data_IF_281160131975
#
_entry.id   IF_281160131975
#
_cell.length_a   1.000
_cell.length_b   1.000
_cell.length_c   1.000
_cell.angle_alpha   90.00
_cell.angle_beta   90.00
_cell.angle_gamma   90.00
#
_symmetry.space_group_name_H-M   'P 1'
#
loop_
_entity.id
_entity.type
_entity.pdbx_description
1 polymer ?
#
# COMPACT_ATOMS: atom_id res chain seq x y z
N UNK A 1 -56.10 53.42 24.28
CA UNK A 1 -55.53 52.54 24.67
C UNK A 1 -54.71 52.19 24.01
N UNK A 2 -53.24 52.46 23.88
CA UNK A 2 -52.40 51.77 22.94
C UNK A 2 -51.73 50.25 23.33
N UNK A 3 -51.54 49.41 22.94
CA UNK A 3 -50.65 48.19 22.61
C UNK A 3 -49.50 48.46 21.98
N UNK A 4 -48.21 48.05 23.47
CA UNK A 4 -46.90 48.31 22.56
C UNK A 4 -46.88 46.53 22.24
N UNK A 5 -46.35 46.70 21.12
CA UNK A 5 -45.66 45.21 20.58
C UNK A 5 -44.68 45.23 20.69
N UNK A 6 -43.70 44.61 21.57
CA UNK A 6 -42.22 44.26 21.37
C UNK A 6 -41.81 43.32 20.83
N UNK A 7 -41.09 43.56 19.54
CA UNK A 7 -40.52 42.33 18.71
C UNK A 7 -39.44 41.64 19.73
N UNK A 8 -39.35 40.59 19.24
CA UNK A 8 -38.50 39.29 20.09
C UNK A 8 -37.43 39.93 19.88
N UNK A 9 -35.60 40.08 20.88
CA UNK A 9 -34.74 40.36 19.98
C UNK A 9 -34.12 39.30 19.30
N UNK A 10 -33.51 40.08 18.44
CA UNK A 10 -32.45 39.12 17.38
C UNK A 10 -31.11 38.47 18.07
N UNK A 11 -30.77 37.20 18.80
CA UNK A 11 -29.83 36.79 18.71
C UNK A 11 -28.79 37.13 17.68
N UNK A 12 -28.08 37.87 17.85
CA UNK A 12 -26.67 37.62 17.02
C UNK A 12 -26.34 36.09 16.96
N UNK A 13 -25.92 35.85 16.15
CA UNK A 13 -25.21 34.79 15.61
C UNK A 13 -23.75 35.15 15.58
N UNK A 14 -22.97 35.33 16.34
CA UNK A 14 -21.48 35.12 16.33
C UNK A 14 -20.90 34.33 14.70
N UNK A 15 -20.92 35.33 13.91
CA UNK A 15 -20.28 34.42 12.60
C UNK A 15 -18.67 33.76 12.89
N UNK A 16 -18.75 32.55 13.61
CA UNK A 16 -17.44 32.12 13.60
C UNK A 16 -16.37 32.32 12.52
N UNK A 17 -15.25 33.24 12.76
CA UNK A 17 -14.59 33.44 11.64
C UNK A 17 -13.94 32.02 11.10
N UNK A 18 -14.22 32.10 9.48
CA UNK A 18 -13.99 30.81 8.79
C UNK A 18 -12.11 30.46 9.21
N UNK A 19 -12.43 29.10 10.13
CA UNK A 19 -10.81 29.04 10.58
C UNK A 19 -10.20 28.15 9.18
N UNK A 20 -9.51 28.99 8.37
CA UNK A 20 -8.39 28.55 7.40
C UNK A 20 -7.91 26.85 7.44
N UNK A 21 -8.67 26.29 6.68
CA UNK A 21 -8.67 25.06 6.57
C UNK A 21 -7.27 24.23 6.28
N UNK A 22 -6.49 23.88 7.75
CA UNK A 22 -5.37 22.85 7.51
C UNK A 22 -5.33 21.99 6.20
N UNK A 23 -3.71 22.45 5.77
CA UNK A 23 -3.11 21.89 4.72
C UNK A 23 -1.95 21.06 4.46
N UNK A 24 -2.05 19.39 4.17
CA UNK A 24 -1.54 18.33 3.98
C UNK A 24 -0.82 18.78 3.16
N UNK A 25 0.97 18.34 2.97
CA UNK A 25 2.00 18.44 2.35
C UNK A 25 2.11 16.70 1.99
N UNK A 26 1.88 15.86 0.97
CA UNK A 26 2.15 14.60 1.06
C UNK A 26 3.65 14.25 -0.47
N UNK A 27 4.45 13.54 0.03
CA UNK A 27 5.78 13.22 -0.96
C UNK A 27 5.64 12.16 -1.11
N UNK A 28 5.56 12.03 -1.97
CA UNK A 28 6.01 10.77 -2.73
C UNK A 28 6.75 10.33 -3.86
N UNK A 29 8.09 9.50 -3.95
CA UNK A 29 9.27 9.78 -4.68
C UNK A 29 9.31 9.19 -6.39
N UNK A 30 8.61 7.93 -5.82
CA UNK A 30 8.89 6.84 -6.81
C UNK A 30 7.78 6.76 -7.51
N UNK A 31 6.81 6.54 -7.72
CA UNK A 31 5.27 6.71 -8.45
C UNK A 31 4.39 7.81 -8.12
N UNK A 32 3.74 8.04 -9.36
CA UNK A 32 2.71 9.06 -9.26
C UNK A 32 1.42 8.83 -8.43
N UNK A 33 0.60 10.08 -8.39
CA UNK A 33 -0.36 9.72 -7.69
C UNK A 33 -1.88 8.92 -8.32
N UNK A 34 -2.02 8.66 -9.98
CA UNK A 34 -2.15 8.12 -10.47
C UNK A 34 -2.29 6.50 -10.49
N UNK A 35 -1.23 5.82 -10.03
CA UNK A 35 -0.71 4.74 -10.07
C UNK A 35 -0.59 4.36 -8.65
N UNK A 36 -0.30 4.97 -7.97
CA UNK A 36 -0.41 5.13 -6.10
C UNK A 36 -1.61 4.39 -5.86
N UNK A 37 -2.32 3.49 -5.29
CA UNK A 37 -3.22 3.46 -4.43
C UNK A 37 -3.45 3.74 -3.06
N UNK A 38 -2.40 3.51 -2.78
CA UNK A 38 -2.55 3.95 -0.99
C UNK A 38 -2.35 5.58 -1.17
N UNK A 39 -1.94 6.30 -1.84
CA UNK A 39 -1.94 7.67 -1.92
C UNK A 39 -2.95 8.48 -2.31
N UNK A 40 -4.07 7.39 -3.29
CA UNK A 40 -4.74 7.63 -3.73
C UNK A 40 -6.00 8.00 -2.40
N UNK A 41 -6.02 6.56 -1.63
CA UNK A 41 -6.73 6.98 -0.53
C UNK A 41 -6.64 7.89 0.50
N UNK A 42 -5.43 8.00 0.81
CA UNK A 42 -4.96 9.03 1.44
C UNK A 42 -5.61 10.48 1.37
N UNK A 43 -5.36 10.76 -0.23
CA UNK A 43 -5.74 12.02 -0.58
C UNK A 43 -7.37 12.23 -0.25
N UNK A 44 -7.59 11.21 -0.76
CA UNK A 44 -9.50 11.18 -0.64
C UNK A 44 -10.02 11.13 0.90
N UNK A 45 -9.36 10.86 1.65
CA UNK A 45 -9.75 10.71 2.76
C UNK A 45 -9.22 11.82 3.52
N UNK A 46 -8.48 12.98 3.27
CA UNK A 46 -8.05 13.96 3.60
C UNK A 46 -8.75 15.34 3.35
N UNK A 47 -8.91 15.32 2.02
CA UNK A 47 -9.91 16.00 1.05
C UNK A 47 -11.57 16.08 1.74
N UNK A 48 -11.91 14.71 1.88
CA UNK A 48 -13.33 14.09 2.07
C UNK A 48 -13.86 14.89 3.49
N UNK A 49 -12.09 15.03 4.36
CA UNK A 49 -12.07 15.90 5.85
C UNK A 49 -11.85 16.91 5.68
N UNK A 50 -12.03 17.89 4.83
CA UNK A 50 -12.21 19.15 4.84
C UNK A 50 -10.46 19.48 5.32
N UNK A 51 -9.21 18.86 4.66
CA UNK A 51 -8.37 19.38 4.69
C UNK A 51 -8.23 19.70 3.12
N UNK A 52 -7.26 20.92 2.68
CA UNK A 52 -6.42 21.42 1.86
C UNK A 52 -5.45 20.18 1.30
N UNK A 53 -5.08 19.44 0.24
CA UNK A 53 -4.11 18.61 0.08
C UNK A 53 -3.45 19.03 -1.11
N UNK A 54 -1.59 18.73 -0.64
CA UNK A 54 -1.02 19.14 -1.80
C UNK A 54 -0.46 18.23 -1.89
N UNK A 55 0.56 17.26 -3.29
CA UNK A 55 0.66 16.29 -3.65
C UNK A 55 2.16 16.50 -4.29
N UNK A 56 3.47 16.33 -4.00
CA UNK A 56 4.53 15.98 -4.78
C UNK A 56 4.97 14.37 -4.95
N UNK A 57 4.72 14.80 -6.43
CA UNK A 57 4.88 13.32 -7.34
C UNK A 57 5.62 13.45 -8.76
N UNK A 58 5.94 12.48 -9.16
CA UNK A 58 6.23 12.12 -10.59
C UNK A 58 4.97 12.27 -11.59
N UNK A 59 5.73 12.71 -12.43
CA UNK A 59 4.30 13.20 -13.69
C UNK A 59 3.75 11.94 -14.31
N UNK A 60 2.85 12.46 -14.04
CA UNK A 60 1.64 11.54 -15.05
C UNK A 60 0.44 11.84 -15.33
N UNK A 61 -0.22 11.44 -16.81
CA UNK A 61 -1.30 11.97 -17.37
C UNK A 61 -2.57 12.35 -16.72
N UNK A 62 -2.98 10.89 -15.90
CA UNK A 62 -3.86 10.59 -14.49
C UNK A 62 -3.75 11.09 -13.42
N UNK A 63 -3.09 12.02 -13.12
CA UNK A 63 -2.57 12.72 -12.37
C UNK A 63 -3.69 13.98 -11.73
N UNK A 64 -4.46 14.59 -13.13
CA UNK A 64 -5.06 15.83 -13.04
C UNK A 64 -6.32 15.00 -12.83
N UNK A 65 -6.31 14.05 -12.88
CA UNK A 65 -8.34 13.54 -12.54
C UNK A 65 -8.68 13.64 -10.86
N UNK A 66 -8.02 13.77 -9.83
CA UNK A 66 -7.88 13.82 -8.75
C UNK A 66 -8.49 15.55 -8.18
N UNK A 67 -9.68 15.60 -8.07
CA UNK A 67 -10.43 16.79 -7.94
C UNK A 67 -10.11 16.91 -6.30
N UNK A 68 -10.03 18.08 -5.87
CA UNK A 68 -9.58 18.73 -4.47
C UNK A 68 -8.28 18.72 -3.69
N UNK A 69 -7.36 17.88 -5.01
CA UNK A 69 -5.65 17.80 -4.75
C UNK A 69 -5.31 19.13 -5.50
N UNK A 70 -4.42 19.62 -5.02
CA UNK A 70 -3.22 20.30 -6.44
C UNK A 70 -2.10 18.96 -6.20
N UNK A 71 -1.79 19.05 -7.33
CA UNK A 71 -0.38 18.19 -7.63
C UNK A 71 0.69 19.02 -8.02
N UNK A 72 1.73 18.56 -7.65
CA UNK A 72 3.11 19.36 -8.38
C UNK A 72 3.95 18.08 -8.78
N UNK A 73 4.22 18.52 -10.03
CA UNK A 73 4.68 16.93 -10.78
C UNK A 73 6.11 17.95 -11.37
N UNK A 74 7.06 16.31 -10.99
CA UNK A 74 7.92 16.60 -11.90
C UNK A 74 8.42 15.52 -12.60
N UNK A 75 9.53 15.59 -13.88
CA UNK A 75 9.88 14.73 -14.65
C UNK A 75 11.02 13.74 -14.04
N UNK A 76 11.13 12.49 -13.61
CA UNK A 76 12.05 11.69 -13.27
C UNK A 76 13.00 11.37 -14.47
N UNK A 77 14.12 11.38 -14.69
CA UNK A 77 15.08 11.09 -15.39
C UNK A 77 14.36 9.06 -15.93
N UNK A 78 14.41 8.58 -17.26
CA UNK A 78 14.68 7.69 -17.38
C UNK A 78 15.46 6.62 -16.70
N UNK A 79 15.01 5.39 -16.03
CA UNK A 79 16.07 4.31 -15.17
C UNK A 79 16.86 3.88 -16.56
N UNK A 80 18.63 3.96 -15.92
CA UNK A 80 19.66 3.92 -16.74
C UNK A 80 19.53 2.40 -16.30
N UNK A 81 19.10 1.64 -15.41
CA UNK A 81 19.51 0.01 -15.21
C UNK A 81 20.58 -0.27 -14.25
N UNK A 82 21.46 1.09 -14.27
CA UNK A 82 22.97 1.47 -13.29
C UNK A 82 23.25 1.67 -12.05
N UNK A 83 24.27 1.54 -11.61
CA UNK A 83 24.31 1.67 -10.01
C UNK A 83 24.41 3.34 -10.49
N UNK A 84 24.58 3.88 -11.48
CA UNK A 84 25.19 5.64 -11.31
C UNK A 84 23.66 6.15 -11.66
N UNK A 85 22.90 5.32 -12.53
CA UNK A 85 21.90 6.09 -13.11
C UNK A 85 20.82 5.88 -11.85
N UNK A 86 20.52 5.11 -10.76
CA UNK A 86 19.92 5.46 -9.73
C UNK A 86 20.31 6.79 -9.04
N UNK A 87 22.05 6.68 -8.35
CA UNK A 87 21.94 8.20 -8.01
C UNK A 87 21.45 9.18 -8.52
N UNK A 88 21.93 8.57 -10.54
CA UNK A 88 20.94 10.56 -10.43
C UNK A 88 19.68 10.32 -10.73
N UNK A 89 19.30 9.47 -10.77
CA UNK A 89 17.87 9.42 -10.60
C UNK A 89 16.86 9.97 -8.74
N UNK A 90 17.36 8.77 -8.10
CA UNK A 90 17.49 9.80 -6.38
C UNK A 90 17.85 11.08 -6.30
N UNK A 91 18.82 11.35 -6.96
CA UNK A 91 19.24 13.05 -6.96
C UNK A 91 18.87 13.90 -7.25
N UNK A 92 18.10 13.35 -8.87
CA UNK A 92 17.56 14.39 -9.14
C UNK A 92 15.90 14.22 -8.76
N UNK A 93 14.87 13.32 -8.45
CA UNK A 93 14.13 13.60 -7.58
C UNK A 93 13.78 14.16 -6.22
N UNK A 94 15.24 14.10 -5.25
CA UNK A 94 15.25 14.79 -4.01
C UNK A 94 15.09 16.20 -4.36
N UNK A 95 16.04 16.75 -5.64
CA UNK A 95 16.36 18.26 -5.65
C UNK A 95 15.22 19.10 -6.20
N UNK A 96 14.06 18.01 -6.89
CA UNK A 96 13.06 18.46 -7.46
C UNK A 96 11.86 18.75 -6.69
N UNK A 97 11.94 17.35 -5.96
CA UNK A 97 11.42 17.65 -4.49
C UNK A 97 11.34 18.51 -3.04
N UNK A 98 12.52 18.72 -3.05
CA UNK A 98 13.20 20.09 -2.39
C UNK A 98 12.47 21.40 -2.90
N UNK A 99 12.62 21.73 -4.26
CA UNK A 99 12.46 22.74 -5.18
C UNK A 99 10.56 22.88 -4.68
N UNK A 100 10.80 21.72 -5.01
CA UNK A 100 8.76 21.98 -5.06
C UNK A 100 8.48 22.47 -3.92
N UNK A 101 8.41 21.78 -2.35
CA UNK A 101 8.35 21.59 -1.02
C UNK A 101 8.24 23.18 -0.96
N UNK A 102 9.92 23.83 -1.28
CA UNK A 102 10.05 25.30 -0.66
C UNK A 102 9.29 26.73 -1.74
N UNK A 103 8.71 25.94 -3.21
CA UNK A 103 7.58 26.41 -3.57
C UNK A 103 6.20 26.29 -3.33
N UNK A 104 5.85 25.26 -2.82
CA UNK A 104 4.85 25.54 -2.53
C UNK A 104 4.13 25.72 -0.65
N UNK A 105 5.95 25.61 0.00
CA UNK A 105 5.82 26.17 1.09
C UNK A 105 5.31 28.08 1.35
N UNK A 106 6.17 28.55 0.03
CA UNK A 106 6.23 30.22 0.14
C UNK A 106 4.41 30.55 -0.78
N UNK A 107 4.07 29.82 -1.32
CA UNK A 107 2.65 30.27 -2.47
C UNK A 107 1.58 29.88 -1.51
N UNK A 108 1.78 28.15 -0.59
CA UNK A 108 0.19 27.86 -0.29
C UNK A 108 0.00 27.26 1.33
N UNK A 109 1.48 27.56 2.17
CA UNK A 109 1.90 27.24 3.19
C UNK A 109 1.33 25.77 4.05
N UNK A 110 1.52 24.99 3.90
CA UNK A 110 1.60 23.74 4.45
C UNK A 110 1.33 23.78 5.70
N UNK A 111 0.60 23.00 6.35
CA UNK A 111 0.46 23.36 8.22
C UNK A 111 1.10 21.32 8.62
N UNK A 112 0.97 20.33 7.84
CA UNK A 112 2.18 19.55 8.00
C UNK A 112 2.31 18.72 6.93
N UNK A 113 3.47 18.10 6.97
CA UNK A 113 4.11 17.08 6.08
C UNK A 113 4.60 15.55 5.74
N UNK A 114 3.98 14.92 5.49
CA UNK A 114 3.88 13.29 4.89
C UNK A 114 5.22 12.93 3.86
N UNK A 115 6.01 12.31 4.37
CA UNK A 115 7.01 11.88 3.38
C UNK A 115 6.57 10.15 3.30
N UNK A 116 6.40 9.66 2.09
CA UNK A 116 6.57 8.07 2.20
C UNK A 116 7.96 7.73 2.36
N UNK A 117 8.23 6.39 3.00
CA UNK A 117 9.22 5.64 3.06
C UNK A 117 9.79 5.28 1.74
N UNK A 118 11.27 5.01 1.57
CA UNK A 118 11.72 4.76 0.63
C UNK A 118 11.56 5.39 -0.65
N UNK A 119 12.81 6.03 -0.91
CA UNK A 119 14.28 6.24 -0.12
C UNK A 119 14.39 6.81 1.50
N UNK A 120 14.99 6.58 2.23
CA UNK A 120 15.01 6.81 3.43
C UNK A 120 15.93 8.18 3.55
N UNK A 121 15.24 9.44 2.65
CA UNK A 121 16.25 10.61 2.21
C UNK A 121 15.59 11.94 2.51
N UNK A 122 14.29 11.58 2.34
CA UNK A 122 13.25 12.50 2.41
C UNK A 122 12.78 13.67 3.84
N UNK A 123 13.80 12.62 4.92
CA UNK A 123 13.90 13.39 6.44
C UNK A 123 14.64 14.95 6.09
N UNK A 124 15.86 14.94 5.34
CA UNK A 124 16.63 16.06 4.98
C UNK A 124 15.61 17.04 4.23
N UNK A 125 14.86 16.99 3.46
CA UNK A 125 13.62 17.94 3.03
C UNK A 125 12.64 18.36 3.47
N UNK A 126 12.63 17.39 5.04
CA UNK A 126 11.43 17.48 5.85
C UNK A 126 11.75 18.53 7.53
N UNK A 127 13.12 18.14 7.62
CA UNK A 127 13.50 18.45 8.98
C UNK A 127 13.81 20.15 9.09
N UNK A 128 14.18 20.92 7.75
CA UNK A 128 13.98 22.26 7.91
C UNK A 128 12.54 23.03 8.27
N UNK A 129 11.41 22.09 7.86
CA UNK A 129 9.81 22.39 8.08
C UNK A 129 9.76 22.05 9.14
N UNK A 130 10.19 21.20 9.49
CA UNK A 130 9.63 20.70 11.08
C UNK A 130 10.67 21.66 12.24
N UNK A 131 11.61 22.52 12.09
CA UNK A 131 11.93 23.65 12.73
C UNK A 131 11.05 24.95 12.39
N UNK A 132 10.52 25.02 11.64
CA UNK A 132 9.38 26.22 11.32
C UNK A 132 7.89 25.45 12.18
N UNK A 133 8.28 24.65 12.77
CA UNK A 133 6.60 24.10 13.30
C UNK A 133 5.79 23.17 12.74
N UNK A 134 6.20 23.32 11.22
CA UNK A 134 5.21 21.83 10.36
C UNK A 134 5.54 20.67 10.86
N UNK A 135 4.53 19.61 11.93
CA UNK A 135 5.05 18.18 11.55
C UNK A 135 5.54 17.34 10.54
N UNK A 136 6.15 16.84 10.80
CA UNK A 136 6.96 15.72 9.89
C UNK A 136 6.28 14.17 10.19
N UNK A 137 5.67 13.97 9.33
CA UNK A 137 5.09 12.55 9.38
C UNK A 137 5.90 11.64 8.36
N UNK A 138 6.45 10.26 8.34
CA UNK A 138 6.77 9.27 7.58
C UNK A 138 6.23 8.11 7.67
N UNK A 139 5.32 7.70 6.55
CA UNK A 139 4.41 6.95 6.03
C UNK A 139 5.69 5.77 5.76
N UNK A 140 5.61 4.85 6.71
CA UNK A 140 6.89 3.19 6.06
C UNK A 140 5.80 2.65 5.54
N UNK A 141 6.50 2.04 3.88
CA UNK A 141 5.33 1.41 3.51
C UNK A 141 6.61 0.12 3.89
N UNK A 142 7.60 0.19 2.99
CA UNK A 142 8.59 -0.89 3.18
C UNK A 142 10.06 -0.42 4.20
N UNK A 143 10.51 -1.52 3.91
CA UNK A 143 11.95 -0.98 4.57
C UNK A 143 13.47 -1.14 3.58
N UNK A 144 14.17 -0.15 3.61
CA UNK A 144 15.00 -0.06 2.49
C UNK A 144 16.42 -0.88 2.77
N UNK A 145 16.96 -1.69 4.00
CA UNK A 145 17.68 -2.04 4.35
C UNK A 145 17.68 -4.05 3.47
N UNK A 146 16.11 -4.38 3.77
CA UNK A 146 15.84 -5.47 3.49
C UNK A 146 14.92 -5.49 2.06
N UNK A 147 14.61 -4.48 1.37
CA UNK A 147 14.40 -4.59 0.13
C UNK A 147 15.85 -4.59 -0.77
N UNK A 148 17.29 -3.83 0.02
CA UNK A 148 18.39 -3.76 -0.70
C UNK A 148 18.63 -5.64 -0.39
N UNK A 149 18.24 -5.97 0.68
CA UNK A 149 18.78 -7.71 0.79
C UNK A 149 18.00 -8.34 -0.33
N UNK A 150 16.65 -8.38 -0.28
CA UNK A 150 15.98 -9.32 -1.54
C UNK A 150 16.68 -9.16 -3.02
N UNK A 151 16.96 -7.78 -3.39
CA UNK A 151 17.84 -7.19 -4.39
C UNK A 151 18.96 -7.69 -4.66
N UNK A 152 19.93 -7.78 -3.48
CA UNK A 152 21.26 -8.26 -4.11
C UNK A 152 21.98 -9.49 -2.92
N UNK A 153 21.10 -9.68 -2.44
CA UNK A 153 21.28 -11.41 -1.47
C UNK A 153 22.43 -10.90 -0.15
N UNK A 154 22.36 -9.32 0.24
CA UNK A 154 23.59 -9.27 1.15
C UNK A 154 22.74 -8.02 2.00
N UNK A 155 23.55 -8.48 3.34
CA UNK A 155 23.35 -7.46 4.72
C UNK A 155 24.09 -7.27 5.12
N UNK A 156 25.29 -6.84 4.44
CA UNK A 156 26.32 -6.07 5.05
C UNK A 156 26.88 -5.53 3.81
N UNK A 157 28.31 -4.63 3.81
CA UNK A 157 28.85 -3.59 3.53
C UNK A 157 28.42 -2.25 3.70
N UNK A 158 29.29 -1.67 2.93
CA UNK A 158 28.85 0.10 3.37
C UNK A 158 27.88 0.50 2.70
N UNK A 159 26.93 0.37 1.92
CA UNK A 159 25.94 0.49 1.15
C UNK A 159 24.71 0.05 2.57
N UNK A 160 24.74 -1.30 2.75
CA UNK A 160 23.41 -1.59 3.68
C UNK A 160 23.85 -0.93 4.87
N UNK A 161 25.09 -0.65 5.45
CA UNK A 161 25.15 0.18 6.64
C UNK A 161 24.86 1.56 6.57
N UNK A 162 24.54 2.18 5.47
CA UNK A 162 24.23 3.59 5.25
C UNK A 162 22.84 3.79 4.91
N UNK A 163 21.64 2.25 4.44
CA UNK A 163 20.61 2.36 4.49
C UNK A 163 20.51 2.48 5.84
N UNK A 164 20.85 1.52 6.70
CA UNK A 164 20.26 1.09 7.88
C UNK A 164 20.33 2.80 9.00
N UNK A 165 21.64 3.39 8.56
CA UNK A 165 21.67 4.60 9.21
C UNK A 165 21.05 5.73 8.40
N UNK A 166 20.64 5.87 7.36
CA UNK A 166 19.24 6.41 6.87
C UNK A 166 17.69 6.45 7.23
N UNK A 167 17.47 5.28 7.76
CA UNK A 167 16.42 4.50 7.77
C UNK A 167 16.06 5.33 9.36
N UNK A 168 17.40 4.54 10.03
CA UNK A 168 17.45 5.20 11.59
C UNK A 168 17.33 6.99 11.29
N UNK A 169 18.29 7.41 10.68
CA UNK A 169 17.75 9.47 10.54
C UNK A 169 16.18 9.53 10.19
N UNK A 170 15.71 8.89 9.48
CA UNK A 170 14.24 9.10 9.48
C UNK A 170 13.23 9.22 9.92
N UNK A 171 13.84 8.06 10.84
CA UNK A 171 12.58 7.50 12.03
C UNK A 171 12.98 8.34 13.54
N UNK A 172 14.03 9.04 13.22
CA UNK A 172 14.72 9.47 14.32
C UNK A 172 13.81 11.67 13.71
N UNK A 173 13.96 11.94 12.60
CA UNK A 173 13.33 13.29 12.31
C UNK A 173 12.20 13.59 12.19
N UNK A 174 10.87 12.11 12.19
CA UNK A 174 9.55 12.06 11.81
C UNK A 174 8.68 12.34 13.55
N UNK A 175 7.86 12.94 13.30
CA UNK A 175 7.46 13.87 14.65
C UNK A 175 5.97 12.38 14.93
N UNK A 176 5.85 11.66 13.32
CA UNK A 176 4.60 10.39 13.74
C UNK A 176 5.28 9.69 13.12
N UNK A 177 4.81 8.42 12.83
CA UNK A 177 5.34 7.30 12.35
C UNK A 177 4.28 6.60 11.83
N UNK A 178 3.58 6.09 10.71
CA UNK A 178 2.28 5.60 10.21
C UNK A 178 3.31 4.32 9.42
N UNK A 179 2.68 2.83 9.91
CA UNK A 179 3.25 1.77 9.42
C UNK A 179 2.25 1.09 8.82
N UNK A 180 2.29 -0.32 8.00
CA UNK A 180 1.78 -0.61 7.29
C UNK A 180 1.01 -2.10 7.57
N UNK A 181 1.56 -2.47 8.76
CA UNK A 181 1.80 -3.98 9.97
C UNK A 181 2.14 -3.53 11.13
N UNK A 182 2.00 -4.55 11.64
CA UNK A 182 2.66 -4.71 12.79
C UNK A 182 4.52 -5.32 13.16
N UNK A 183 4.47 -5.66 11.95
CA UNK A 183 6.21 -6.25 12.05
C UNK A 183 7.01 -4.56 11.80
N UNK A 184 6.31 -3.93 11.01
CA UNK A 184 7.26 -2.69 10.12
C UNK A 184 6.83 -1.74 11.88
N UNK A 185 5.40 -1.90 12.36
CA UNK A 185 5.50 -1.15 13.73
C UNK A 185 6.77 -1.61 14.73
N UNK A 186 7.03 -2.45 14.62
CA UNK A 186 7.69 -3.07 15.69
C UNK A 186 9.40 -2.83 15.52
N UNK A 187 9.69 -2.40 14.32
CA UNK A 187 11.18 -2.09 13.28
C UNK A 187 11.45 -0.64 14.17
N UNK A 188 9.78 -0.12 13.44
CA UNK A 188 10.27 1.72 13.99
C UNK A 188 10.42 1.53 16.23
N UNK A 189 10.12 0.53 16.28
CA UNK A 189 10.00 0.34 18.15
C UNK A 189 11.38 -0.29 18.11
N UNK A 190 12.12 -1.28 18.00
CA UNK A 190 13.28 -1.58 18.25
C UNK A 190 14.70 -1.13 17.68
N UNK A 191 14.09 -1.14 16.13
CA UNK A 191 15.19 -0.03 15.31
C UNK A 191 15.35 1.41 15.31
N UNK A 192 14.19 1.76 14.92
CA UNK A 192 13.46 2.95 14.91
C UNK A 192 14.04 4.00 16.10
N UNK A 193 13.87 3.00 17.20
CA UNK A 193 13.38 3.89 18.66
C UNK A 193 12.51 5.22 18.79
N UNK A 194 11.21 4.88 18.21
CA UNK A 194 10.34 5.69 17.91
C UNK A 194 9.02 5.14 19.42
N UNK A 195 8.92 6.67 20.22
CA UNK A 195 8.06 6.04 21.38
C UNK A 195 6.68 5.45 20.65
N UNK A 196 5.93 4.30 21.58
CA UNK A 196 4.97 3.59 20.85
C UNK A 196 3.68 4.63 20.47
N UNK A 197 3.61 5.61 21.72
CA UNK A 197 2.53 6.80 21.20
C UNK A 197 2.65 7.69 19.93
N UNK A 198 4.08 7.63 19.71
CA UNK A 198 4.09 8.40 17.71
C UNK A 198 4.47 7.31 17.02
N UNK A 199 3.77 6.07 17.02
CA UNK A 199 3.89 5.20 16.11
C UNK A 199 2.29 4.70 15.68
N UNK A 200 1.75 4.65 14.60
CA UNK A 200 0.04 4.27 13.95
C UNK A 200 0.07 3.41 13.03
N UNK A 201 -0.42 1.94 13.34
CA UNK A 201 -0.69 1.17 12.07
C UNK A 201 -1.57 1.49 11.27
N UNK A 202 -1.86 1.96 10.22
CA UNK A 202 -2.47 1.94 9.04
C UNK A 202 -2.34 1.23 7.73
N UNK A 203 -3.11 0.01 7.30
CA UNK A 203 -3.18 -0.77 6.90
C UNK A 203 -3.35 -0.19 5.31
N UNK A 204 -3.14 -1.21 4.54
CA UNK A 204 -3.53 -1.13 3.08
C UNK A 204 -4.54 -1.45 2.08
N UNK A 205 -5.19 -1.82 2.51
CA UNK A 205 -6.28 -2.57 2.19
C UNK A 205 -7.41 -1.62 1.19
N UNK A 206 -8.26 -2.55 0.15
CA UNK A 206 -8.88 -2.08 -0.72
C UNK A 206 -10.56 -0.94 0.19
N UNK A 207 -10.77 -0.23 -0.75
CA UNK A 207 -12.15 0.76 -0.08
C UNK A 207 -13.34 -0.79 -0.56
N UNK A 208 -14.07 -0.61 0.06
CA UNK A 208 -15.44 -1.80 0.50
C UNK A 208 -16.39 -1.45 -0.89
N UNK A 209 -16.49 0.14 -0.84
CA UNK A 209 -17.39 0.32 -2.48
C UNK A 209 -16.53 -0.13 -3.65
N UNK A 210 -15.46 -0.21 -3.54
CA UNK A 210 -14.88 -0.69 -5.10
C UNK A 210 -14.50 -2.27 -5.19
N UNK A 211 -14.68 -3.05 -4.19
CA UNK A 211 -14.60 -4.33 -4.07
C UNK A 211 -15.76 -4.78 -3.94
N UNK A 212 -16.96 -4.95 -5.28
CA UNK A 212 -17.71 -5.33 -5.33
C UNK A 212 -17.59 -6.43 -6.45
N UNK A 213 -18.01 -7.75 -6.64
CA UNK A 213 -18.40 -9.00 -7.04
C UNK A 213 -18.75 -8.00 -8.34
N UNK A 214 -18.11 -8.81 -9.42
CA UNK A 214 -18.35 -8.55 -10.92
C UNK A 214 -19.23 -10.30 -10.98
N UNK A 215 -19.72 -10.09 -12.17
CA UNK A 215 -20.36 -11.27 -13.40
C UNK A 215 -19.48 -12.27 -13.11
N UNK A 216 -19.40 -13.32 -12.92
CA UNK A 216 -18.04 -14.57 -13.25
C UNK A 216 -18.01 -14.87 -14.78
N UNK A 217 -16.80 -14.67 -15.78
CA UNK A 217 -16.81 -15.42 -16.89
C UNK A 217 -16.01 -16.26 -17.00
N UNK A 218 -16.98 -17.40 -17.62
CA UNK A 218 -16.16 -18.88 -17.15
C UNK A 218 -14.77 -19.19 -18.28
N UNK A 219 -15.06 -17.77 -19.59
CA UNK A 219 -14.26 -18.66 -20.59
C UNK A 219 -12.48 -17.72 -19.73
N UNK A 220 -12.42 -17.40 -18.99
CA UNK A 220 -10.99 -17.67 -17.89
C UNK A 220 -10.76 -18.40 -17.72
N UNK A 221 -11.65 -19.28 -17.48
CA UNK A 221 -10.99 -20.81 -17.08
C UNK A 221 -10.74 -22.03 -18.53
N UNK A 222 -10.29 -21.61 -19.55
CA UNK A 222 -9.93 -22.08 -20.88
C UNK A 222 -10.75 -23.23 -20.73
N UNK A 223 -12.30 -23.44 -20.55
CA UNK A 223 -12.85 -24.74 -20.66
C UNK A 223 -12.71 -25.80 -19.48
N UNK A 224 -11.77 -25.53 -18.02
CA UNK A 224 -11.43 -26.23 -17.31
C UNK A 224 -11.91 -25.99 -16.27
N UNK A 225 -12.67 -26.47 -14.93
CA UNK A 225 -13.66 -26.65 -14.18
C UNK A 225 -12.82 -25.24 -13.08
N UNK A 226 -11.94 -25.40 -12.84
CA UNK A 226 -11.24 -24.39 -11.75
C UNK A 226 -10.12 -23.14 -12.35
N UNK A 227 -10.71 -21.90 -11.46
CA UNK A 227 -9.37 -20.76 -12.21
C UNK A 227 -9.04 -20.78 -10.72
N UNK A 228 -7.27 -21.00 -10.65
CA UNK A 228 -6.81 -19.89 -9.86
C UNK A 228 -6.51 -18.79 -10.36
N UNK A 229 -6.01 -17.57 -9.38
CA UNK A 229 -5.36 -16.63 -9.69
C UNK A 229 -4.18 -15.60 -8.63
N UNK A 230 -3.73 -15.52 -9.41
CA UNK A 230 -2.84 -14.50 -8.74
C UNK A 230 -2.68 -12.75 -9.32
N UNK A 231 -3.12 -11.89 -8.69
CA UNK A 231 -3.25 -10.83 -8.92
C UNK A 231 -1.75 -9.73 -8.64
N UNK A 232 -1.11 -8.83 -9.30
CA UNK A 232 -0.54 -7.56 -9.28
C UNK A 232 0.73 -7.54 -9.86
N UNK A 233 1.34 -6.43 -9.10
CA UNK A 233 2.75 -6.59 -10.00
C UNK A 233 4.05 -7.50 -9.75
N UNK A 234 4.35 -7.93 -10.92
CA UNK A 234 5.09 -9.12 -10.73
C UNK A 234 7.11 -8.78 -10.66
N UNK A 235 7.10 -8.67 -9.29
CA UNK A 235 8.29 -8.06 -8.75
C UNK A 235 9.06 -9.31 -8.58
N UNK A 236 10.39 -9.66 -8.03
CA UNK A 236 10.89 -10.58 -7.80
C UNK A 236 10.62 -11.24 -6.28
N UNK A 237 10.05 -10.49 -5.31
CA UNK A 237 9.28 -11.02 -4.58
C UNK A 237 8.39 -11.76 -4.75
N UNK A 238 7.80 -11.49 -5.47
CA UNK A 238 6.44 -12.05 -5.62
C UNK A 238 6.74 -13.72 -5.77
N UNK A 239 7.65 -14.06 -5.76
CA UNK A 239 7.95 -15.61 -6.18
C UNK A 239 7.08 -16.08 -7.32
N UNK A 240 7.13 -15.70 -8.60
CA UNK A 240 6.72 -16.31 -9.54
C UNK A 240 7.28 -17.76 -10.17
N UNK A 241 8.32 -17.59 -9.85
CA UNK A 241 9.06 -18.73 -9.51
C UNK A 241 8.70 -20.28 -9.13
N UNK A 242 8.10 -19.90 -7.92
CA UNK A 242 7.99 -20.78 -6.85
C UNK A 242 6.06 -21.17 -7.11
N UNK A 243 5.78 -20.58 -7.31
CA UNK A 243 4.33 -20.63 -8.30
C UNK A 243 4.29 -21.44 -9.17
N UNK A 244 5.02 -21.43 -10.10
CA UNK A 244 5.10 -22.15 -11.54
C UNK A 244 5.56 -23.63 -10.85
N UNK A 245 6.30 -23.50 -9.93
CA UNK A 245 6.69 -24.99 -9.87
C UNK A 245 5.82 -25.71 -8.63
N UNK A 246 5.25 -25.11 -8.19
CA UNK A 246 4.21 -25.41 -7.57
C UNK A 246 2.53 -26.12 -8.43
N UNK A 247 2.79 -25.05 -9.63
CA UNK A 247 1.76 -25.83 -10.72
C UNK A 247 2.25 -27.17 -11.68
N UNK A 248 3.86 -26.93 -11.55
CA UNK A 248 4.31 -27.99 -12.52
C UNK A 248 4.22 -29.30 -11.47
N UNK A 249 4.55 -29.48 -10.33
CA UNK A 249 4.20 -30.32 -9.38
C UNK A 249 2.62 -31.04 -9.34
N UNK A 250 1.66 -29.90 -9.68
CA UNK A 250 0.20 -30.35 -9.39
C UNK A 250 -0.32 -31.00 -10.82
N UNK A 251 -0.12 -30.63 -12.00
CA UNK A 251 -0.29 -30.72 -13.14
C UNK A 251 0.53 -31.76 -13.70
N UNK A 252 2.28 -32.25 -13.51
CA UNK A 252 2.98 -32.82 -13.65
C UNK A 252 2.98 -34.69 -13.22
N UNK A 253 2.66 -34.21 -11.69
CA UNK A 253 3.30 -35.35 -10.28
C UNK A 253 2.08 -35.52 -10.13
N UNK A 254 1.02 -34.54 -9.73
CA UNK A 254 -0.47 -35.19 -8.86
C UNK A 254 -1.40 -35.70 -9.81
N UNK A 255 -1.60 -35.26 -11.48
CA UNK A 255 -2.05 -35.15 -13.04
C UNK A 255 -3.50 -34.13 -12.40
N UNK A 256 -3.39 -33.46 -11.33
CA UNK A 256 -4.39 -32.47 -12.02
C UNK A 256 -4.70 -31.31 -13.26
N UNK A 257 -5.33 -31.74 -13.87
CA UNK A 257 -5.23 -30.91 -15.43
C UNK A 257 -6.75 -30.23 -15.60
N UNK A 258 -7.62 -30.11 -14.66
CA UNK A 258 -9.32 -29.34 -14.27
C UNK A 258 -9.16 -28.18 -13.70
N UNK A 259 -7.60 -27.40 -13.89
CA UNK A 259 -7.53 -26.13 -13.09
C UNK A 259 -7.27 -25.30 -14.14
N UNK A 260 -6.68 -23.91 -14.00
CA UNK A 260 -6.13 -23.12 -15.18
C UNK A 260 -5.79 -22.16 -14.07
N UNK A 261 -4.57 -21.38 -14.14
CA UNK A 261 -3.81 -20.39 -13.62
C UNK A 261 -3.85 -18.96 -14.09
N UNK A 262 -4.16 -18.25 -13.65
CA UNK A 262 -4.10 -16.48 -14.36
C UNK A 262 -3.10 -15.96 -13.62
N UNK A 263 -2.19 -15.74 -14.06
CA UNK A 263 -1.27 -14.40 -13.54
C UNK A 263 -1.67 -12.92 -14.19
N UNK A 264 -2.41 -12.66 -13.52
CA UNK A 264 -3.03 -10.92 -14.02
C UNK A 264 -2.14 -9.59 -13.25
N UNK A 265 -1.08 -9.25 -14.58
CA UNK A 265 -0.49 -8.10 -14.44
C UNK A 265 1.04 -8.17 -14.85
N UNK A 266 1.67 -7.42 -14.38
CA UNK A 266 3.22 -7.05 -15.39
C UNK A 266 4.43 -6.84 -14.32
N UNK A 267 4.81 -6.72 -14.84
CA UNK A 267 6.13 -6.37 -14.46
C UNK A 267 7.50 -6.88 -14.96
N UNK A 268 9.01 -6.58 -13.92
CA UNK A 268 10.33 -7.04 -14.44
C UNK A 268 10.41 -8.57 -14.40
N UNK A 269 9.89 -9.67 -14.13
CA UNK A 269 9.88 -10.98 -13.53
C UNK A 269 8.82 -11.94 -14.86
N UNK A 270 7.97 -11.01 -15.16
CA UNK A 270 6.81 -11.41 -16.21
C UNK A 270 7.59 -12.41 -17.20
N UNK A 271 8.38 -12.26 -17.90
CA UNK A 271 9.24 -12.41 -18.93
C UNK A 271 10.00 -13.94 -18.57
N UNK A 272 10.44 -13.88 -17.28
CA UNK A 272 11.23 -15.23 -16.81
C UNK A 272 10.02 -16.21 -16.11
N UNK A 273 8.80 -16.13 -15.66
CA UNK A 273 7.77 -16.37 -15.55
C UNK A 273 7.36 -16.91 -16.76
N UNK A 274 6.88 -16.48 -18.21
CA UNK A 274 6.50 -17.21 -19.32
C UNK A 274 7.30 -18.08 -19.60
N UNK A 275 8.62 -17.76 -19.80
CA UNK A 275 9.89 -18.37 -20.42
C UNK A 275 10.13 -19.97 -19.13
N UNK A 276 9.53 -19.91 -18.24
CA UNK A 276 9.82 -20.76 -17.18
C UNK A 276 8.79 -21.70 -17.33
N UNK A 277 7.63 -21.37 -17.53
CA UNK A 277 6.31 -22.16 -17.44
C UNK A 277 6.26 -23.16 -18.92
N UNK A 278 6.94 -22.35 -19.50
CA UNK A 278 7.29 -23.22 -20.86
C UNK A 278 8.33 -24.25 -20.70
N UNK A 279 9.64 -24.26 -20.08
CA UNK A 279 10.34 -24.81 -19.36
C UNK A 279 9.91 -26.15 -18.52
N UNK A 280 8.87 -25.76 -18.12
CA UNK A 280 8.13 -26.99 -17.18
C UNK A 280 7.21 -27.93 -17.45
N UNK A 281 6.60 -27.19 -19.16
CA UNK A 281 5.88 -28.16 -19.83
C UNK A 281 4.47 -27.63 -19.35
N UNK A 282 3.86 -26.59 -18.64
CA UNK A 282 3.13 -26.04 -17.97
C UNK A 282 1.97 -24.95 -18.84
N UNK A 283 2.77 -24.80 -20.03
CA UNK A 283 1.83 -23.18 -20.61
C UNK A 283 0.58 -23.59 -21.16
N UNK A 284 0.12 -24.60 -21.22
CA UNK A 284 -1.59 -24.74 -21.60
C UNK A 284 -2.09 -24.70 -20.15
N UNK A 285 -1.86 -24.65 -19.02
CA UNK A 285 -2.44 -24.81 -17.91
C UNK A 285 -2.37 -23.30 -17.05
N UNK A 286 -1.56 -22.13 -17.82
CA UNK A 286 -1.13 -20.98 -17.54
C UNK A 286 -0.99 -19.90 -18.42
N UNK A 287 -1.96 -18.52 -17.76
CA UNK A 287 -2.19 -17.55 -18.67
C UNK A 287 -1.69 -16.12 -17.82
N UNK A 288 -0.88 -14.97 -18.84
CA UNK A 288 -0.36 -14.37 -18.56
C UNK A 288 -1.10 -12.77 -19.15
N UNK A 289 -1.89 -12.19 -18.88
CA UNK A 289 -2.73 -11.65 -19.78
C UNK A 289 -2.06 -10.51 -19.62
N UNK A 290 -1.48 -9.77 -18.43
CA UNK A 290 -0.74 -9.01 -19.07
C UNK A 290 -1.12 -7.68 -17.36
N UNK A 291 -1.31 -6.40 -17.59
CA UNK A 291 -2.00 -5.67 -16.82
C UNK A 291 -3.17 -5.30 -17.21
N UNK A 292 -4.26 -6.05 -16.13
CA UNK A 292 -5.51 -5.23 -16.54
C UNK A 292 -6.19 -4.35 -15.99
N UNK A 293 -7.54 -3.70 -16.53
CA UNK A 293 -8.15 -2.62 -15.56
C UNK A 293 -8.61 -2.98 -14.67
N UNK A 294 -9.11 -2.19 -13.38
CA UNK A 294 -9.65 -2.83 -12.36
C UNK A 294 -10.99 -3.45 -12.86
N UNK A 295 -11.70 -3.30 -13.22
CA UNK A 295 -13.21 -4.06 -14.01
C UNK A 295 -12.49 -5.90 -14.42
N UNK A 296 -11.90 -5.75 -14.86
CA UNK A 296 -10.90 -6.89 -16.09
C UNK A 296 -10.46 -7.83 -14.37
N UNK A 297 -9.61 -7.13 -13.52
CA UNK A 297 -9.02 -7.77 -12.53
C UNK A 297 -9.87 -8.32 -11.04
N UNK A 298 -11.31 -7.39 -10.80
CA UNK A 298 -12.01 -7.53 -10.25
C UNK A 298 -12.59 -8.63 -10.90
N UNK A 299 -13.39 -8.88 -12.03
CA UNK A 299 -13.47 -10.18 -12.63
C UNK A 299 -12.45 -11.73 -12.71
N UNK A 300 -11.81 -11.29 -12.94
CA UNK A 300 -10.50 -12.39 -12.76
C UNK A 300 -10.51 -13.29 -10.85
N UNK A 301 -10.52 -12.29 -9.78
CA UNK A 301 -11.15 -12.32 -8.54
C UNK A 301 -12.70 -13.06 -8.06
N UNK A 302 -13.63 -12.73 -9.10
CA UNK A 302 -14.83 -13.13 -9.35
C UNK A 302 -15.23 -14.36 -9.74
N UNK A 303 -14.35 -14.46 -10.62
CA UNK A 303 -14.55 -15.92 -11.25
C UNK A 303 -13.75 -17.42 -10.60
N UNK A 304 -12.27 -16.56 -9.89
CA UNK A 304 -11.48 -17.56 -8.94
C UNK A 304 -11.99 -18.24 -8.31
N UNK A 305 -11.88 -19.45 -8.18
CA UNK A 305 -12.46 -20.06 -7.12
C UNK A 305 -11.01 -20.18 -5.77
N UNK A 306 -9.68 -20.02 -6.35
CA UNK A 306 -8.60 -20.21 -5.21
C UNK A 306 -7.60 -18.83 -5.43
N UNK A 307 -7.28 -18.22 -4.82
CA UNK A 307 -6.00 -16.88 -4.87
C UNK A 307 -4.50 -17.86 -4.62
N UNK A 308 -3.38 -16.89 -4.95
CA UNK A 308 -2.75 -17.43 -4.64
C UNK A 308 -1.40 -16.84 -4.13
N UNK A 309 -0.71 -16.67 -3.56
CA UNK A 309 0.15 -15.80 -2.42
C UNK A 309 1.42 -16.41 -1.96
N UNK A 310 2.15 -16.53 -3.37
CA UNK A 310 3.74 -17.20 -2.88
C UNK A 310 4.66 -17.07 -2.68
N UNK A 311 4.72 -15.13 -1.83
CA UNK A 311 5.51 -14.27 -1.38
C UNK A 311 6.33 -15.38 0.02
N UNK A 312 7.54 -15.14 0.21
CA UNK A 312 8.43 -15.74 1.22
C UNK A 312 8.73 -14.53 2.16
N UNK A 313 8.70 -13.02 1.82
CA UNK A 313 8.57 -12.08 2.56
C UNK A 313 8.12 -11.77 4.18
N UNK A 314 8.78 -12.26 4.82
CA UNK A 314 8.39 -12.36 6.49
C UNK A 314 7.42 -11.01 7.08
N UNK A 315 8.43 -9.41 6.38
CA UNK A 315 7.91 -8.73 6.62
C UNK A 315 6.78 -7.96 5.75
N UNK A 316 6.85 -8.00 4.38
CA UNK A 316 5.85 -7.61 3.64
C UNK A 316 4.80 -7.73 4.13
N UNK A 317 3.82 -6.55 4.04
CA UNK A 317 2.45 -6.69 3.75
C UNK A 317 1.76 -7.29 2.95
N UNK A 318 0.63 -8.56 3.06
CA UNK A 318 0.13 -9.64 1.99
C UNK A 318 -1.07 -8.59 1.42
N UNK A 319 -0.83 -7.55 0.31
CA UNK A 319 -2.00 -6.78 -0.27
C UNK A 319 -2.67 -7.55 -0.73
N UNK A 320 -2.22 -8.43 -1.73
CA UNK A 320 -3.27 -9.38 -2.48
C UNK A 320 -4.14 -10.21 -1.68
N UNK A 321 -3.44 -10.91 -0.56
CA UNK A 321 -4.35 -11.22 0.64
C UNK A 321 -5.13 -10.64 1.01
N UNK A 322 -5.52 -9.26 1.28
CA UNK A 322 -6.25 -8.46 1.28
C UNK A 322 -7.26 -8.15 0.34
N UNK A 323 -6.54 -8.22 -1.06
CA UNK A 323 -7.77 -8.23 -2.07
C UNK A 323 -8.48 -9.50 -2.32
N UNK A 324 -7.67 -10.75 -2.38
CA UNK A 324 -9.08 -11.65 -2.31
C UNK A 324 -9.93 -12.03 -1.30
N UNK A 325 -9.56 -11.32 0.20
CA UNK A 325 -10.51 -11.28 1.31
C UNK A 325 -11.60 -11.02 1.23
N UNK A 326 -11.23 -9.42 0.37
CA UNK A 326 -12.90 -8.55 -0.11
C UNK A 326 -13.28 -9.33 -1.35
N UNK A 327 -12.89 -9.90 -2.03
CA UNK A 327 -13.69 -10.94 -3.11
C UNK A 327 -14.25 -12.18 -2.18
N UNK A 328 -14.09 -12.26 -1.14
CA UNK A 328 -14.30 -13.68 -0.31
C UNK A 328 -13.60 -14.82 -1.03
N UNK A 329 -12.95 -14.48 -1.37
CA UNK A 329 -11.81 -15.64 -2.35
C UNK A 329 -10.72 -16.14 -1.09
N UNK A 330 -10.94 -17.48 -0.93
CA UNK A 330 -9.73 -18.21 -0.18
C UNK A 330 -8.69 -18.74 -1.34
N UNK A 331 -7.47 -18.36 0.13
CA UNK A 331 -6.02 -18.74 -0.90
C UNK A 331 -5.26 -19.50 -0.34
N UNK A 332 -4.09 -19.94 -1.34
CA UNK A 332 -3.00 -20.42 -0.49
C UNK A 332 -1.92 -19.72 -0.63
N UNK A 333 -1.37 -19.48 0.57
CA UNK A 333 0.26 -18.98 1.15
C UNK A 333 1.09 -19.58 1.82
N UNK A 334 2.44 -19.28 1.91
CA UNK A 334 3.13 -19.34 2.84
C UNK A 334 2.79 -19.30 4.30
N UNK A 335 3.33 -20.22 4.98
CA UNK A 335 2.94 -19.44 7.04
C UNK A 335 4.11 -18.07 7.19
N UNK A 336 3.63 -17.21 6.81
CA UNK A 336 4.70 -16.34 6.81
C UNK A 336 3.50 -15.30 8.24
N UNK A 337 4.71 -14.74 8.93
CA UNK A 337 3.62 -13.80 10.71
C UNK A 337 3.07 -13.09 9.60
N UNK A 338 3.09 -11.96 8.98
CA UNK A 338 2.39 -11.12 8.50
C UNK A 338 0.78 -11.66 7.92
N UNK A 339 1.37 -12.74 7.29
CA UNK A 339 0.13 -13.28 6.27
C UNK A 339 -1.03 -14.51 7.24
N UNK A 340 -0.26 -14.55 8.26
CA UNK A 340 -1.29 -15.64 9.13
C UNK A 340 -1.82 -14.68 10.15
N UNK A 341 -1.18 -13.04 10.79
CA UNK A 341 -1.69 -12.16 11.79
C UNK A 341 -3.02 -11.23 10.79
N UNK A 342 -2.48 -11.28 9.38
CA UNK A 342 -4.15 -11.21 8.87
C UNK A 342 -5.26 -11.67 8.32
N UNK A 343 -5.10 -13.17 7.81
CA UNK A 343 -6.07 -13.86 7.08
C UNK A 343 -6.35 -14.49 7.98
N UNK A 344 -5.97 -15.22 9.15
CA UNK A 344 -6.13 -16.11 9.74
C UNK A 344 -6.85 -17.47 9.22
N UNK A 345 -7.78 -18.03 9.52
CA UNK A 345 -8.47 -19.02 8.93
C UNK A 345 -9.28 -18.47 7.16
N UNK A 346 -8.76 -17.38 6.98
CA UNK A 346 -9.53 -17.36 5.27
C UNK A 346 -8.05 -17.55 4.22
N UNK A 347 -6.83 -18.38 4.65
CA UNK A 347 -5.82 -18.63 4.00
C UNK A 347 -5.76 -20.35 4.40
N UNK A 348 -4.94 -21.25 3.64
CA UNK A 348 -4.37 -22.24 3.75
C UNK A 348 -2.90 -21.96 3.76
N UNK A 349 -2.10 -22.46 4.36
CA UNK A 349 -0.76 -22.31 4.94
C UNK A 349 0.11 -23.24 4.73
N UNK A 350 0.92 -23.59 3.85
CA UNK A 350 2.70 -23.96 3.45
C UNK A 350 3.16 -23.73 4.43
N UNK A 351 4.26 -24.49 4.77
CA UNK A 351 5.40 -24.62 5.16
C UNK A 351 6.31 -23.36 4.07
N UNK A 352 6.78 -22.45 4.44
CA UNK A 352 8.00 -21.41 3.89
C UNK A 352 8.72 -22.07 2.88
N UNK A 353 8.77 -22.04 1.83
CA UNK A 353 9.67 -22.99 0.68
C UNK A 353 9.33 -24.10 0.42
N UNK A 354 8.31 -24.80 0.93
CA UNK A 354 7.47 -26.19 0.79
C UNK A 354 6.77 -25.91 -0.64
N UNK A 355 6.97 -25.98 -1.74
CA UNK A 355 6.75 -26.19 -3.25
C UNK A 355 5.37 -26.78 -3.20
N UNK A 356 5.87 -28.08 -2.77
CA UNK A 356 5.18 -29.68 -3.13
C UNK A 356 3.94 -29.36 -1.92
N UNK A 357 3.98 -28.66 -0.61
CA UNK A 357 2.59 -28.66 0.55
C UNK A 357 2.14 -27.58 -0.71
N UNK A 358 2.53 -26.44 -0.90
CA UNK A 358 1.67 -25.46 -1.46
C UNK A 358 0.68 -25.97 -2.28
N UNK A 359 1.62 -26.80 -3.08
CA UNK A 359 0.21 -27.50 -4.49
C UNK A 359 -0.62 -28.39 -3.90
N UNK A 360 -0.13 -29.15 -2.85
CA UNK A 360 -1.36 -30.18 -2.48
C UNK A 360 -2.48 -29.23 -1.63
N UNK A 361 -2.23 -28.23 -1.00
CA UNK A 361 -2.75 -27.71 -0.64
C UNK A 361 -3.59 -26.67 -1.42
N UNK A 362 -3.76 -26.21 -2.51
CA UNK A 362 -4.71 -26.25 -3.99
C UNK A 362 -5.59 -27.37 -4.22
N UNK A 363 -4.45 -28.15 -4.58
CA UNK A 363 -5.57 -29.02 -4.43
C UNK A 363 -6.31 -29.90 -3.91
N UNK A 364 -6.01 -29.89 -2.67
CA UNK A 364 -7.04 -30.29 -1.74
C UNK A 364 -8.35 -29.16 -1.68
N UNK A 365 -7.83 -27.71 -1.74
CA UNK A 365 -8.99 -26.46 -1.45
C UNK A 365 -9.74 -27.29 -2.80
N UNK A 366 -9.55 -27.43 -3.82
CA UNK A 366 -10.35 -27.31 -5.15
C UNK A 366 -11.16 -28.53 -4.90
N UNK A 367 -11.14 -29.65 -4.10
CA UNK A 367 -11.99 -30.54 -3.96
C UNK A 367 -12.78 -30.12 -2.89
N UNK A 368 -12.78 -29.02 -1.84
CA UNK A 368 -13.35 -28.55 -0.83
C UNK A 368 -13.81 -27.58 -1.16
N UNK A 369 -15.12 -27.60 -1.87
CA UNK A 369 -16.33 -26.77 -1.87
C UNK A 369 -16.93 -25.90 -0.36
N UNK A 370 -17.21 -26.90 0.25
CA UNK A 370 -17.58 -26.02 2.07
C UNK A 370 -16.39 -25.47 2.12
N UNK A 371 -15.56 -25.96 2.33
CA UNK A 371 -14.12 -25.29 3.34
C UNK A 371 -13.60 -23.76 2.10
N UNK A 372 -13.78 -24.16 0.94
CA UNK A 372 -13.46 -22.66 -0.06
C UNK A 372 -14.87 -21.66 0.42
N UNK A 373 -16.13 -21.81 0.80
CA UNK A 373 -17.41 -21.37 0.95
C UNK A 373 -17.28 -20.61 2.09
N UNK A 374 -16.74 -21.56 3.42
CA UNK A 374 -16.06 -20.54 4.55
C UNK A 374 -15.44 -20.28 4.95
N UNK A 375 -14.10 -20.36 4.28
CA UNK A 375 -12.84 -19.58 4.04
C UNK A 375 -13.38 -18.37 3.90
N UNK A 376 -13.99 -18.32 2.41
CA UNK A 376 -14.08 -16.64 1.63
C UNK A 376 -15.17 -16.02 2.39
N UNK A 377 -15.86 -16.74 3.53
CA UNK A 377 -17.12 -16.15 3.98
C UNK A 377 -16.09 -15.53 5.74
N UNK A 378 -15.49 -15.89 6.16
CA UNK A 378 -14.28 -15.44 7.31
C UNK A 378 -13.58 -14.23 6.50
N UNK A 379 -12.49 -14.67 5.36
CA UNK A 379 -11.97 -13.79 4.72
C UNK A 379 -12.86 -12.20 4.33
N UNK A 380 -13.81 -12.44 3.91
CA UNK A 380 -14.84 -11.03 3.85
C UNK A 380 -15.00 -10.63 5.08
N UNK A 381 -15.54 -11.43 6.02
CA UNK A 381 -16.04 -10.41 7.41
C UNK A 381 -14.90 -10.11 7.82
N UNK A 382 -13.37 -10.18 7.69
CA UNK A 382 -12.09 -9.60 8.35
C UNK A 382 -12.01 -8.57 7.52
N UNK A 383 -12.18 -8.91 6.50
CA UNK A 383 -12.20 -7.73 5.67
C UNK A 383 -12.68 -6.37 6.07
N UNK A 384 -14.08 -6.67 6.23
CA UNK A 384 -15.31 -5.56 6.86
C UNK A 384 -15.26 -5.22 7.65
N UNK A 385 -14.74 -5.86 8.91
CA UNK A 385 -14.28 -5.18 10.30
C UNK A 385 -13.11 -4.54 10.76
N UNK A 386 -12.13 -5.58 9.99
CA UNK A 386 -10.71 -4.77 10.01
C UNK A 386 -9.66 -4.18 8.82
N UNK A 387 -9.64 -5.17 8.17
CA UNK A 387 -8.59 -4.92 6.87
C UNK A 387 -8.84 -3.78 5.68
N UNK A 388 -10.14 -3.46 5.67
CA UNK A 388 -10.42 -2.40 4.78
C UNK A 388 -10.20 -0.97 4.76
N UNK A 389 -9.85 -0.05 3.69
CA UNK A 389 -9.76 1.43 4.37
C UNK A 389 -10.43 1.99 4.87
N UNK A 390 -12.05 1.68 4.85
CA UNK A 390 -13.06 2.44 5.80
C UNK A 390 -12.52 2.53 6.98
N UNK A 391 -12.10 1.10 7.96
CA UNK A 391 -11.08 1.04 8.86
C UNK A 391 -9.97 1.68 9.06
N UNK A 392 -9.33 2.28 7.89
CA UNK A 392 -7.65 3.08 8.43
C UNK A 392 -8.07 4.25 8.41
N UNK A 393 -9.42 4.67 7.90
CA UNK A 393 -9.35 6.22 7.76
C UNK A 393 -9.62 6.98 9.42
N UNK A 394 -10.38 6.44 9.94
CA UNK A 394 -9.79 6.84 11.61
C UNK A 394 -8.61 7.23 12.31
N UNK A 395 -7.69 6.24 12.33
CA UNK A 395 -6.52 6.14 12.97
C UNK A 395 -5.91 7.20 11.84
N UNK A 396 -5.82 6.91 10.45
CA UNK A 396 -4.80 7.86 10.12
C UNK A 396 -5.32 9.34 9.98
N UNK A 397 -6.16 9.80 10.41
CA UNK A 397 -6.67 11.19 10.39
C UNK A 397 -6.69 11.65 11.66
N UNK A 398 -6.66 10.74 12.76
CA UNK A 398 -6.22 10.92 14.22
C UNK A 398 -4.84 11.89 14.21
N UNK A 399 -3.77 10.89 13.34
CA UNK A 399 -2.38 11.56 13.15
C UNK A 399 -1.86 13.01 13.21
N UNK A 400 -2.96 13.49 11.87
CA UNK A 400 -3.11 14.76 11.57
C UNK A 400 -4.04 15.87 12.94
N UNK A 401 -4.60 14.99 13.53
CA UNK A 401 -5.72 16.08 14.54
C UNK A 401 -4.77 15.82 15.49
N UNK A 402 -4.32 15.00 16.01
CA UNK A 402 -2.85 15.15 16.78
C UNK A 402 -2.37 16.24 17.35
N UNK A 403 -1.33 15.98 15.70
CA UNK A 403 -0.42 16.64 15.98
C UNK A 403 -0.67 18.43 15.34
N UNK A 404 -1.65 18.44 15.09
CA UNK A 404 -2.15 19.80 15.01
C UNK A 404 -2.46 20.44 15.54
N UNK A 405 -3.17 20.01 16.42
CA UNK A 405 -3.84 20.54 17.95
C UNK A 405 -2.45 20.59 18.90
N UNK A 406 -1.49 19.48 18.82
CA UNK A 406 -0.37 19.77 19.88
C UNK A 406 0.44 20.91 19.48
N UNK A 407 0.51 21.15 18.16
CA UNK A 407 0.80 22.76 17.72
C UNK A 407 0.24 24.01 17.54
N UNK A 408 -1.31 23.71 17.77
CA UNK A 408 -2.19 25.08 18.01
C UNK A 408 -1.40 24.89 19.64
N UNK A 409 -0.99 24.65 20.37
CA UNK A 409 -1.24 24.60 21.43
C UNK A 409 0.68 25.29 21.77
N UNK A 410 1.61 24.81 20.83
CA UNK A 410 2.58 25.37 21.37
C UNK A 410 3.01 26.67 20.96
N UNK A 411 2.12 27.28 20.18
CA UNK A 411 1.83 27.97 19.53
C UNK A 411 0.84 29.52 20.53
N UNK A 412 0.19 29.27 21.49
CA UNK A 412 -0.62 29.71 22.21
C UNK A 412 0.48 30.73 23.38
N UNK A 413 0.92 29.32 24.09
CA UNK A 413 2.09 28.95 25.26
C UNK A 413 3.25 30.42 24.50
N UNK A 414 3.77 30.10 23.68
CA UNK A 414 4.92 30.88 22.89
C UNK A 414 4.45 32.20 22.92
N UNK A 415 3.18 32.64 22.91
CA UNK A 415 2.23 33.94 22.73
C UNK A 415 1.86 34.84 24.16
N UNK A 416 2.29 34.23 25.01
CA UNK A 416 1.51 34.20 25.96
C UNK A 416 3.39 34.57 27.52
N UNK A 417 4.10 33.98 26.69
CA UNK A 417 5.31 34.41 27.35
C UNK A 417 5.95 35.47 26.62
#
# INVERSE_FOLDING_TARGET
MRAHTGRPGEVAVTAANPRRQARILLIVENVSLARDHRLQKQVTTLISNGYGVEVICRRDPGNHEWDGARVHEYRAPADAGSKLGFVREYGHSWVMAAWLTAKVFITERFDAMQVSGTPDIYFTIGTPFKLLGRPLVLDQRDLSPELYEVRYGRRDGIVYRALCWLERATYRAADHVITVNGSLEQVAYTRGKVPPGDVTVVGNGPVVERTCKRPPRLELKHGRRFLCCWLGLMGPQDRMDVALRAIDHLVNVIGRTDCHFAFVGDGETRSAACQLAKELGIQDWVSFPGWAKEDDAFTYLSTADVGLEPNLEEIVSPVKGMEYMAFGLPFVAFDLKETRALAGEAAAYATPGDVTGFAELIDRLLDDSPRRAEMGKIGRQLFEERLSWNRQEGPYLEVYRRLLSRRRRNRLSRKSD
#
